data_IF_587928783311
#
_entry.id   IF_587928783311
#
_cell.length_a   1.000
_cell.length_b   1.000
_cell.length_c   1.000
_cell.angle_alpha   90.00
_cell.angle_beta   90.00
_cell.angle_gamma   90.00
#
_symmetry.space_group_name_H-M   'P 1'
#
loop_
_entity.id
_entity.type
_entity.pdbx_description
1 polymer ?
#
# COMPACT_ATOMS: atom_id res chain seq x y z
N UNK A 1 -12.45 5.58 -16.56
CA UNK A 1 -11.41 4.41 -15.84
C UNK A 1 -10.30 4.79 -15.48
N UNK A 2 -9.73 5.41 -16.41
CA UNK A 2 -8.03 5.85 -16.99
C UNK A 2 -7.80 7.17 -15.92
N UNK A 3 -9.07 8.02 -16.08
CA UNK A 3 -8.71 9.49 -15.02
C UNK A 3 -8.11 9.28 -13.49
N UNK A 4 -9.26 8.31 -13.02
CA UNK A 4 -9.24 8.01 -11.11
C UNK A 4 -8.43 7.27 -11.25
N UNK A 5 -7.73 6.48 -12.10
CA UNK A 5 -6.64 5.52 -11.85
C UNK A 5 -5.42 6.44 -11.51
N UNK A 6 -5.08 7.64 -12.48
CA UNK A 6 -3.80 8.35 -12.64
C UNK A 6 -4.00 9.57 -11.67
N UNK A 7 -5.17 9.80 -11.51
CA UNK A 7 -5.18 10.39 -9.68
C UNK A 7 -4.39 9.68 -8.59
N UNK A 8 -5.09 8.57 -8.99
CA UNK A 8 -4.65 7.76 -7.42
C UNK A 8 -3.49 7.73 -7.67
N UNK A 9 -2.49 7.20 -9.19
CA UNK A 9 -1.38 7.43 -8.96
C UNK A 9 0.22 8.27 -8.70
N UNK A 10 -0.93 9.29 -9.62
CA UNK A 10 -0.14 10.88 -9.13
C UNK A 10 -0.05 11.13 -7.37
N UNK A 11 -0.98 10.64 -6.33
CA UNK A 11 -1.33 10.55 -5.24
C UNK A 11 0.18 9.62 -4.90
N UNK A 12 -0.39 8.19 -5.67
CA UNK A 12 0.82 7.35 -4.76
C UNK A 12 2.54 7.61 -4.43
N UNK A 13 2.76 8.12 -6.58
CA UNK A 13 3.62 9.06 -6.44
C UNK A 13 4.41 10.01 -5.80
N UNK A 14 3.37 11.25 -5.45
CA UNK A 14 4.33 12.44 -4.82
C UNK A 14 4.10 11.81 -3.25
N UNK A 15 3.46 10.79 -2.41
CA UNK A 15 4.12 9.93 -1.28
C UNK A 15 5.60 9.30 -1.38
N UNK A 16 5.50 8.72 -2.37
CA UNK A 16 6.86 7.69 -2.49
C UNK A 16 7.74 8.60 -2.50
N UNK A 17 7.84 9.83 -3.34
CA UNK A 17 8.78 10.69 -3.66
C UNK A 17 9.15 11.61 -2.15
N UNK A 18 8.11 11.97 -1.35
CA UNK A 18 8.36 12.71 -0.21
C UNK A 18 9.33 11.35 0.89
N UNK A 19 9.00 9.92 1.02
CA UNK A 19 9.28 8.80 1.50
C UNK A 19 10.73 8.65 1.72
N UNK A 20 10.88 8.74 0.25
CA UNK A 20 12.46 8.70 -0.82
C UNK A 20 13.18 9.83 -0.07
N UNK A 21 12.51 10.95 -0.17
CA UNK A 21 13.12 12.27 0.13
C UNK A 21 13.80 12.60 1.60
N UNK A 22 12.57 11.56 2.65
CA UNK A 22 12.93 12.14 4.08
C UNK A 22 13.49 10.94 4.80
N UNK A 23 13.60 9.75 4.07
CA UNK A 23 14.51 8.38 4.60
C UNK A 23 15.98 8.44 5.03
N UNK A 24 16.92 9.31 4.09
CA UNK A 24 18.12 10.22 4.38
C UNK A 24 18.73 10.43 5.41
N UNK A 25 17.53 11.74 5.85
CA UNK A 25 17.34 12.44 7.09
C UNK A 25 17.14 11.87 8.53
N UNK A 26 15.86 10.43 8.52
CA UNK A 26 15.68 9.54 9.37
C UNK A 26 16.51 8.61 9.82
N UNK A 27 17.96 8.16 8.77
CA UNK A 27 18.51 7.36 8.85
C UNK A 27 19.47 8.28 9.77
N UNK A 28 19.74 9.43 8.89
CA UNK A 28 21.16 10.82 9.94
C UNK A 28 20.65 10.76 11.34
N UNK A 29 18.97 10.95 11.74
CA UNK A 29 18.62 11.12 12.89
C UNK A 29 18.90 9.53 14.02
N UNK A 30 18.89 9.07 13.28
CA UNK A 30 18.62 7.52 14.21
C UNK A 30 20.49 6.95 14.21
N UNK A 31 21.76 7.71 13.35
CA UNK A 31 23.01 7.28 13.81
C UNK A 31 22.84 8.49 14.58
N UNK A 32 22.83 9.66 14.37
CA UNK A 32 23.57 10.54 15.46
C UNK A 32 22.60 9.80 17.00
N UNK A 33 21.29 9.37 17.15
CA UNK A 33 21.16 8.82 18.25
C UNK A 33 22.00 7.42 18.61
N UNK A 34 22.41 6.56 17.97
CA UNK A 34 23.37 5.63 18.20
C UNK A 34 24.64 5.99 18.89
N UNK A 35 24.73 6.92 18.10
CA UNK A 35 26.00 7.49 18.15
C UNK A 35 25.93 7.87 19.67
N UNK A 36 25.53 8.83 20.34
CA UNK A 36 24.93 9.33 21.92
C UNK A 36 25.24 8.13 22.33
N UNK A 37 24.61 6.87 22.03
CA UNK A 37 24.68 6.02 23.03
C UNK A 37 25.76 5.12 23.08
N UNK A 38 27.06 5.02 21.97
CA UNK A 38 28.56 4.53 21.66
C UNK A 38 27.59 2.84 21.05
N UNK A 39 26.53 3.09 19.99
CA UNK A 39 26.35 1.91 19.07
C UNK A 39 26.76 2.17 18.22
N UNK A 40 26.96 3.43 17.28
CA UNK A 40 27.29 3.83 15.86
C UNK A 40 27.98 2.42 15.68
N UNK A 41 27.52 2.31 13.83
CA UNK A 41 28.00 1.09 13.22
C UNK A 41 27.93 -0.10 13.85
N UNK A 42 26.79 -0.48 14.58
CA UNK A 42 26.60 -1.97 15.26
C UNK A 42 25.27 -2.55 14.85
N UNK A 43 25.39 -3.87 14.99
CA UNK A 43 23.98 -4.40 14.49
C UNK A 43 22.77 -3.57 14.49
N UNK A 44 22.64 -2.74 15.91
CA UNK A 44 21.63 -2.10 16.43
C UNK A 44 21.30 -0.91 15.05
N UNK A 45 22.30 -0.49 14.52
CA UNK A 45 22.02 0.60 13.33
C UNK A 45 21.67 0.18 12.45
N UNK A 46 22.13 -1.35 11.90
CA UNK A 46 21.50 -1.76 10.55
C UNK A 46 20.06 -2.10 10.52
N UNK A 47 19.75 -2.69 12.37
CA UNK A 47 18.22 -3.03 12.24
C UNK A 47 17.59 -2.01 12.55
N UNK A 48 17.92 -0.58 12.93
CA UNK A 48 17.05 0.25 13.01
C UNK A 48 16.78 1.12 11.80
N UNK A 49 17.27 1.43 10.68
CA UNK A 49 17.64 1.32 9.34
C UNK A 49 16.66 0.37 8.81
N UNK A 50 16.50 -0.98 8.74
CA UNK A 50 15.64 -1.97 8.32
C UNK A 50 14.13 -1.34 8.87
N UNK A 51 14.05 -1.24 10.31
CA UNK A 51 12.52 -0.92 11.17
C UNK A 51 12.35 0.42 10.12
N UNK A 52 12.97 1.41 10.12
CA UNK A 52 12.81 3.08 9.12
C UNK A 52 11.81 2.12 7.79
N UNK A 53 13.01 1.12 7.46
CA UNK A 53 12.45 1.10 5.32
C UNK A 53 11.08 0.33 5.88
N UNK A 54 11.07 -0.66 6.85
CA UNK A 54 9.68 -1.26 6.71
C UNK A 54 8.99 -0.30 7.57
N UNK A 55 8.91 0.30 8.15
CA UNK A 55 7.73 1.92 8.49
C UNK A 55 7.10 2.68 7.25
N UNK A 56 8.19 3.00 6.50
CA UNK A 56 7.91 3.80 5.11
C UNK A 56 7.37 2.70 4.08
N UNK A 57 7.61 1.74 4.15
CA UNK A 57 6.79 0.85 3.14
C UNK A 57 5.22 0.70 3.77
N UNK A 58 5.28 -0.04 4.87
CA UNK A 58 3.90 0.41 5.76
C UNK A 58 2.97 1.43 5.39
N UNK A 59 3.30 2.57 5.55
CA UNK A 59 3.10 4.20 5.46
C UNK A 59 2.69 3.84 3.70
N UNK A 60 3.37 4.16 2.74
CA UNK A 60 3.00 3.74 1.48
C UNK A 60 2.19 2.60 1.04
N UNK A 61 2.01 1.39 1.68
CA UNK A 61 1.70 0.55 1.38
C UNK A 61 -0.34 0.50 1.41
N UNK A 62 -0.23 1.20 2.94
CA UNK A 62 -1.81 2.75 3.78
C UNK A 62 -2.41 3.28 2.51
N UNK A 63 -1.31 4.10 2.01
CA UNK A 63 -1.68 5.15 0.53
C UNK A 63 -2.51 4.45 -0.35
N UNK A 64 -1.20 3.57 -1.06
CA UNK A 64 -1.78 2.64 -2.36
C UNK A 64 -3.19 1.68 -1.97
N UNK A 65 -3.55 1.46 -0.93
CA UNK A 65 -4.97 1.03 -0.58
C UNK A 65 -5.90 1.82 -0.68
N UNK A 66 -5.68 3.00 -0.04
CA UNK A 66 -6.57 4.14 0.49
C UNK A 66 -7.02 4.85 -1.22
N UNK A 67 -5.93 5.12 -2.07
CA UNK A 67 -6.03 6.13 -3.08
C UNK A 67 -6.55 4.57 -4.38
N UNK A 68 -6.62 3.49 -4.24
CA UNK A 68 -7.08 2.51 -4.82
C UNK A 68 -8.65 2.15 -4.58
N UNK A 69 -8.69 2.10 -2.96
CA UNK A 69 -9.98 2.11 -3.01
C UNK A 69 -10.76 3.10 -2.92
N UNK A 70 -10.35 4.14 -2.70
CA UNK A 70 -11.09 5.73 -3.38
C UNK A 70 -11.51 5.59 -4.99
N UNK A 71 -10.61 4.80 -5.63
CA UNK A 71 -10.75 5.24 -7.61
C UNK A 71 -11.85 3.99 -7.69
N UNK A 72 -11.96 2.61 -6.86
CA UNK A 72 -12.92 1.60 -6.98
C UNK A 72 -14.18 2.10 -6.27
N UNK A 73 -14.23 2.52 -5.57
CA UNK A 73 -15.67 3.87 -5.22
C UNK A 73 -15.87 4.64 -5.78
N UNK A 74 -15.62 5.38 -6.43
CA UNK A 74 -15.83 6.59 -7.16
C UNK A 74 -16.31 5.84 -8.63
N UNK A 75 -15.72 5.28 -8.93
CA UNK A 75 -15.95 4.60 -10.57
C UNK A 75 -17.31 4.31 -10.80
N UNK A 76 -18.67 4.75 -11.75
CA UNK A 76 -19.37 4.68 -11.76
C UNK A 76 -20.04 2.68 -12.03
N UNK A 77 -19.21 3.01 -13.02
CA UNK A 77 -19.01 1.01 -13.77
C UNK A 77 -17.73 0.53 -13.46
N UNK A 78 -17.32 0.18 -11.86
CA UNK A 78 -16.08 -0.80 -11.41
C UNK A 78 -16.11 -2.31 -11.83
N UNK A 79 -15.21 -2.87 -12.98
CA UNK A 79 -15.14 -3.94 -13.69
C UNK A 79 -14.44 -4.84 -12.23
N UNK A 80 -14.54 -6.39 -12.36
CA UNK A 80 -13.73 -7.53 -11.78
C UNK A 80 -12.21 -7.23 -13.01
N UNK A 81 -11.93 -7.14 -13.82
CA UNK A 81 -10.91 -7.07 -14.48
C UNK A 81 -10.11 -5.80 -14.04
N UNK A 82 -11.02 -4.44 -14.16
CA UNK A 82 -10.19 -3.43 -13.66
C UNK A 82 -9.44 -3.76 -12.16
N UNK A 83 -10.23 -4.29 -11.05
CA UNK A 83 -9.51 -4.43 -9.53
C UNK A 83 -8.36 -5.01 -9.85
N UNK A 84 -8.64 -6.47 -10.76
CA UNK A 84 -7.57 -7.14 -10.81
C UNK A 84 -5.99 -6.63 -11.37
N UNK A 85 -6.52 -5.91 -12.23
CA UNK A 85 -5.56 -4.80 -13.01
C UNK A 85 -5.00 -3.58 -11.76
N UNK A 86 -5.57 -3.20 -10.98
CA UNK A 86 -5.11 -2.35 -9.76
C UNK A 86 -4.23 -3.44 -9.07
N UNK A 87 -4.80 -4.25 -8.71
CA UNK A 87 -4.01 -5.55 -7.87
C UNK A 87 -2.45 -5.56 -8.98
N UNK A 88 -2.55 -5.92 -9.84
CA UNK A 88 -1.54 -6.42 -10.13
C UNK A 88 -0.44 -5.38 -10.37
N UNK A 89 -0.98 -3.93 -10.45
CA UNK A 89 -0.04 -2.95 -10.58
C UNK A 89 0.11 -2.31 -8.99
N UNK A 90 0.14 -3.05 -8.02
CA UNK A 90 0.18 -2.79 -6.67
C UNK A 90 1.73 -2.58 -5.80
N UNK A 91 2.43 -4.17 -6.68
CA UNK A 91 3.92 -4.25 -6.43
C UNK A 91 4.46 -2.89 -6.84
N UNK A 92 4.40 -2.74 -8.21
CA UNK A 92 4.85 -1.80 -8.85
C UNK A 92 4.90 -0.04 -8.41
N UNK A 93 4.02 -0.03 -7.87
CA UNK A 93 3.92 1.11 -6.89
C UNK A 93 4.99 1.23 -5.47
N UNK A 94 5.19 0.28 -5.05
CA UNK A 94 5.92 0.07 -4.05
C UNK A 94 7.39 -0.60 -4.25
N UNK A 95 7.52 -0.76 -5.48
CA UNK A 95 9.31 -1.48 -5.94
C UNK A 95 10.42 0.12 -5.95
N UNK A 96 10.08 0.78 -6.15
CA UNK A 96 11.37 2.33 -6.33
C UNK A 96 11.68 2.76 -4.23
N UNK A 97 10.59 2.30 -3.84
CA UNK A 97 11.00 2.71 -1.89
C UNK A 97 11.61 1.50 -1.70
N UNK A 98 10.93 0.13 -2.05
CA UNK A 98 11.93 -0.72 -1.67
C UNK A 98 13.27 -1.11 -2.52
N UNK A 99 13.56 -0.60 -3.57
CA UNK A 99 14.78 -0.56 -3.88
C UNK A 99 15.80 0.72 -2.89
N UNK A 100 15.34 1.65 -2.55
CA UNK A 100 15.62 2.48 -2.21
C UNK A 100 16.07 2.05 -0.73
N UNK A 101 15.23 1.65 -0.07
CA UNK A 101 15.34 0.93 1.29
C UNK A 101 16.45 -0.58 1.04
N UNK A 102 16.82 -1.00 -0.33
CA UNK A 102 17.41 -2.36 -0.14
C UNK A 102 18.78 -1.46 -0.11
N UNK A 103 19.20 -0.35 -0.35
CA UNK A 103 20.06 0.48 -0.97
C UNK A 103 20.77 0.97 0.39
N UNK A 104 19.84 1.62 1.43
CA UNK A 104 20.30 2.26 2.78
C UNK A 104 20.55 0.52 3.51
N UNK A 105 20.20 -0.36 3.25
CA UNK A 105 20.36 -1.85 4.19
C UNK A 105 22.12 -2.30 4.36
N UNK A 106 21.94 -2.27 2.79
CA UNK A 106 23.28 -2.54 2.74
C UNK A 106 25.08 -1.33 2.84
N UNK A 107 24.02 -0.15 2.57
CA UNK A 107 25.64 0.87 2.31
C UNK A 107 25.74 0.66 4.15
N UNK A 108 24.77 0.70 4.98
CA UNK A 108 24.83 0.92 6.79
C UNK A 108 25.41 -0.48 7.55
N UNK A 109 24.89 -1.83 6.69
CA UNK A 109 25.82 -3.01 6.99
C UNK A 109 27.93 -3.27 6.23
N UNK A 110 27.50 -2.70 5.53
CA UNK A 110 28.98 -2.22 4.82
C UNK A 110 29.42 -1.52 6.09
N UNK A 111 29.13 -0.23 6.28
CA UNK A 111 29.53 0.50 7.06
C UNK A 111 30.01 0.61 8.48
N UNK A 112 29.10 -0.55 8.99
CA UNK A 112 29.01 -1.15 10.17
C UNK A 112 29.96 -2.95 10.34
N UNK A 113 30.76 -2.67 9.14
CA UNK A 113 31.81 -3.52 8.68
C UNK A 113 31.33 -5.16 8.91
N UNK A 114 29.61 -5.35 9.40
CA UNK A 114 29.04 -6.62 8.72
C UNK A 114 28.16 -7.00 7.65
N UNK A 115 28.76 -6.82 6.29
CA UNK A 115 27.89 -6.73 4.76
C UNK A 115 27.18 -8.22 5.12
N UNK A 116 27.49 -9.44 6.14
CA UNK A 116 26.88 -10.80 5.88
C UNK A 116 25.33 -10.44 6.82
N UNK A 117 25.31 -9.14 7.48
CA UNK A 117 24.01 -8.66 7.84
C UNK A 117 22.81 -8.43 7.06
N UNK A 118 23.01 -7.59 6.11
CA UNK A 118 22.40 -7.25 5.19
C UNK A 118 21.54 -8.10 4.73
N UNK A 119 21.54 -9.27 4.00
CA UNK A 119 20.51 -10.24 3.58
C UNK A 119 19.26 -10.72 4.54
N UNK A 120 19.84 -10.81 5.29
CA UNK A 120 18.81 -10.80 6.55
C UNK A 120 17.60 -10.30 6.86
N UNK A 121 18.43 -8.81 6.63
CA UNK A 121 17.40 -7.34 6.93
C UNK A 121 16.83 -7.03 5.51
N UNK A 122 17.28 -7.86 3.98
CA UNK A 122 16.14 -7.52 2.74
C UNK A 122 15.56 -8.66 2.58
N UNK A 123 15.52 -9.66 3.37
CA UNK A 123 14.63 -10.52 3.47
C UNK A 123 13.60 -10.72 4.23
N UNK A 124 13.90 -9.78 5.52
CA UNK A 124 12.76 -9.05 6.08
C UNK A 124 11.81 -7.97 5.44
N UNK A 125 12.22 -7.04 4.49
CA UNK A 125 11.52 -6.25 4.04
C UNK A 125 10.89 -7.00 2.74
N UNK A 126 11.43 -7.75 2.11
CA UNK A 126 11.24 -8.85 0.96
C UNK A 126 9.47 -9.26 1.50
N UNK A 127 9.51 -9.99 2.51
CA UNK A 127 8.42 -10.23 3.29
C UNK A 127 7.86 -9.41 3.87
N UNK A 128 8.18 -8.24 4.03
CA UNK A 128 7.06 -7.06 4.46
C UNK A 128 6.49 -6.53 3.03
N UNK A 129 7.05 -6.23 1.89
CA UNK A 129 6.62 -6.17 0.47
C UNK A 129 5.73 -7.13 -0.18
N UNK A 130 5.50 -8.66 0.27
CA UNK A 130 4.77 -9.04 -0.19
C UNK A 130 3.38 -9.59 0.95
N UNK A 131 3.71 -9.15 1.89
CA UNK A 131 2.76 -9.13 3.08
C UNK A 131 1.83 -7.69 2.79
N UNK A 132 2.35 -6.59 2.51
CA UNK A 132 1.60 -5.59 2.02
C UNK A 132 0.40 -5.69 0.66
N UNK A 133 1.46 -6.23 -0.09
CA UNK A 133 1.16 -6.32 -1.40
C UNK A 133 0.12 -6.96 -1.48
N UNK A 134 -0.34 -8.54 -1.03
CA UNK A 134 -1.64 -9.87 -0.29
C UNK A 134 -2.11 -8.78 0.11
N UNK A 135 -2.10 -7.98 1.28
CA UNK A 135 -3.44 -7.14 2.01
C UNK A 135 -4.11 -6.00 0.91
N UNK A 136 -3.30 -5.54 0.22
CA UNK A 136 -3.73 -4.67 -0.90
C UNK A 136 -4.72 -5.63 -1.83
N UNK A 137 -4.68 -6.58 -2.03
CA UNK A 137 -4.82 -7.45 -2.97
C UNK A 137 -6.35 -7.81 -2.66
N UNK A 138 -6.33 -8.32 -1.25
CA UNK A 138 -7.32 -8.99 -0.63
C UNK A 138 -8.38 -7.60 -0.01
N UNK A 139 -7.94 -6.44 0.22
CA UNK A 139 -8.74 -5.60 0.82
C UNK A 139 -9.42 -5.21 -0.61
N UNK A 140 -8.82 -4.60 -2.07
CA UNK A 140 -9.64 -4.58 -2.88
C UNK A 140 -10.79 -5.01 -3.27
N UNK A 141 -10.39 -6.48 -3.64
CA UNK A 141 -11.42 -7.40 -3.64
C UNK A 141 -12.25 -7.87 -2.89
N UNK A 142 -12.37 -7.46 -1.50
CA UNK A 142 -13.22 -7.40 -0.64
C UNK A 142 -14.13 -6.08 -0.98
N UNK A 143 -13.71 -5.10 -0.93
CA UNK A 143 -14.12 -3.86 -1.13
C UNK A 143 -14.82 -4.11 -2.45
N UNK A 144 -14.70 -4.66 -3.79
CA UNK A 144 -15.69 -4.95 -5.01
C UNK A 144 -16.51 -5.83 -4.51
N UNK A 145 -16.20 -6.53 -4.05
CA UNK A 145 -17.39 -7.83 -3.72
C UNK A 145 -18.61 -6.97 -2.49
N UNK A 146 -18.32 -6.36 -1.43
CA UNK A 146 -19.35 -5.74 -0.57
C UNK A 146 -19.59 -4.76 -1.74
N UNK A 147 -19.10 -3.73 -2.52
CA UNK A 147 -20.18 -2.93 -3.74
C UNK A 147 -21.24 -3.56 -4.38
N UNK A 148 -20.76 -4.98 -5.07
CA UNK A 148 -21.63 -5.42 -5.90
C UNK A 148 -23.05 -6.05 -4.87
N UNK A 149 -22.69 -6.25 -4.17
CA UNK A 149 -23.46 -7.39 -2.69
C UNK A 149 -24.60 -5.75 -2.63
N UNK A 150 -24.21 -4.42 -2.34
CA UNK A 150 -24.95 -3.90 -2.22
C UNK A 150 -26.01 -3.04 -3.28
N UNK A 151 -25.08 -2.78 -4.64
CA UNK A 151 -25.42 -2.34 -5.58
C UNK A 151 -26.81 -3.77 -5.83
N UNK A 152 -26.92 -5.03 -5.94
CA UNK A 152 -27.89 -5.82 -5.86
C UNK A 152 -29.07 -5.57 -5.39
N UNK A 153 -28.99 -5.77 -3.94
CA UNK A 153 -29.48 -5.62 -1.99
C UNK A 153 -30.64 -3.82 -2.86
N UNK A 154 -29.77 -3.01 -3.26
CA UNK A 154 -30.77 -2.11 -3.48
C UNK A 154 -31.24 -1.58 -4.93
N UNK A 155 -30.96 -2.79 -6.10
CA UNK A 155 -31.67 -2.82 -7.20
C UNK A 155 -32.46 -4.10 -7.10
N UNK A 156 -32.51 -4.93 -5.94
CA UNK A 156 -33.92 -6.03 -5.44
C UNK A 156 -34.72 -5.29 -4.47
N UNK A 157 -34.63 -4.35 -4.02
CA UNK A 157 -35.09 -3.27 -2.91
C UNK A 157 -36.02 -2.11 -3.81
N UNK A 158 -35.44 -1.63 -4.85
CA UNK A 158 -35.99 -1.03 -6.15
C UNK A 158 -37.47 -1.41 -7.08
N UNK A 159 -36.58 -2.79 -7.31
CA UNK A 159 -37.86 -3.41 -8.20
C UNK A 159 -38.60 -3.67 -7.77
N UNK A 160 -38.44 -4.52 -6.09
CA UNK A 160 -39.72 -4.86 -5.32
C UNK A 160 -40.03 -4.00 -4.83
N UNK A 161 -39.87 -2.57 -4.90
CA UNK A 161 -40.80 -1.51 -4.25
C UNK A 161 -41.56 -1.07 -5.77
N UNK A 162 -40.77 -1.09 -6.98
CA UNK A 162 -42.07 -0.55 -8.14
C UNK A 162 -42.92 -1.89 -8.48
N UNK A 163 -42.73 -3.18 -8.22
CA UNK A 163 -43.54 -4.03 -8.50
C UNK A 163 -45.07 -4.20 -7.71
N UNK A 164 -44.28 -4.27 -6.18
CA UNK A 164 -45.64 -3.89 -5.35
C UNK A 164 -46.75 -2.24 -5.23
N UNK A 165 -45.70 -1.30 -6.04
CA UNK A 165 -46.58 0.21 -6.32
C UNK A 165 -47.44 -0.21 -7.57
N UNK A 166 -47.11 -1.25 -8.38
CA UNK A 166 -48.08 -1.13 -9.79
C UNK A 166 -48.68 -2.66 -9.37
N UNK A 167 -48.81 -3.24 -8.61
CA UNK A 167 -49.96 -4.61 -8.01
C UNK A 167 -50.55 -3.96 -6.79
N UNK A 168 -49.82 -3.13 -6.25
CA UNK A 168 -50.92 -2.50 -5.11
C UNK A 168 -52.01 -1.23 -5.43
N UNK A 169 -51.73 -0.91 -7.07
CA UNK A 169 -52.96 -0.15 -7.25
C UNK A 169 -53.97 -0.72 -7.80
N UNK A 170 -53.81 -2.15 -8.19
CA UNK A 170 -54.98 -2.82 -8.75
C UNK A 170 -55.49 -3.45 -7.87
N UNK A 171 -56.10 -3.12 -6.45
CA UNK A 171 -57.41 -3.91 -5.37
C UNK A 171 -58.68 -3.54 -6.32
N UNK A 172 -59.48 -3.61 -6.20
CA UNK A 172 -60.92 -3.53 -6.77
C UNK A 172 -61.48 -2.50 -5.46
#
# INVERSE_FOLDING_TARGET
MGELRNIANAKIEAEQAKLINSLPADIEALKRKNAANGLLRSGNTILGVAALCSNALDSLGKVVLEQYRWAVVQSLLTSQSWVEELVRTSPDQLQSLFDSCIEHVKREANLAGSPNAAPECIAKLEAKLGAISNDIALSLRASFAERKRGLIRNIGNASAGWLSKLFGGLKP
#
